data_IF_724452109672
#
_entry.id   IF_724452109672
#
_cell.length_a   1.000
_cell.length_b   1.000
_cell.length_c   1.000
_cell.angle_alpha   90.00
_cell.angle_beta   90.00
_cell.angle_gamma   90.00
#
_symmetry.space_group_name_H-M   'P 1'
#
loop_
_entity.id
_entity.type
_entity.pdbx_description
1 polymer ?
#
# COMPACT_ATOMS: atom_id res chain seq x y z
N UNK A 1 -16.02 -3.97 -18.35
CA UNK A 1 -17.33 -4.17 -18.54
C UNK A 1 -18.42 -3.01 -18.22
N UNK A 2 -19.52 -2.60 -19.26
CA UNK A 2 -20.37 -1.79 -18.45
C UNK A 2 -21.41 -2.55 -17.46
N UNK A 3 -22.08 -1.72 -16.41
CA UNK A 3 -22.84 -2.86 -15.77
C UNK A 3 -24.18 -2.90 -16.57
N UNK A 4 -24.37 -2.70 -17.90
CA UNK A 4 -25.54 -2.87 -18.60
C UNK A 4 -25.12 -4.52 -19.13
N UNK A 5 -23.93 -4.74 -19.26
CA UNK A 5 -23.39 -5.83 -19.73
C UNK A 5 -23.20 -6.85 -18.72
N UNK A 6 -22.77 -6.31 -17.56
CA UNK A 6 -22.71 -6.92 -16.37
C UNK A 6 -24.10 -7.76 -15.94
N UNK A 7 -25.20 -6.93 -15.98
CA UNK A 7 -26.85 -7.67 -15.29
C UNK A 7 -27.18 -8.31 -16.70
N UNK A 8 -26.57 -8.46 -18.20
CA UNK A 8 -27.20 -9.22 -19.32
C UNK A 8 -26.27 -10.81 -18.89
N UNK A 9 -25.09 -10.35 -18.78
CA UNK A 9 -24.72 -12.06 -18.44
C UNK A 9 -25.18 -12.48 -17.17
N UNK A 10 -25.44 -12.20 -16.29
CA UNK A 10 -25.84 -12.94 -15.65
C UNK A 10 -27.29 -13.17 -15.61
N UNK A 11 -28.00 -12.49 -15.94
CA UNK A 11 -29.53 -12.80 -16.62
C UNK A 11 -29.34 -14.00 -17.17
N UNK A 12 -28.26 -13.98 -18.35
CA UNK A 12 -28.27 -14.99 -19.53
C UNK A 12 -27.81 -16.54 -18.50
N UNK A 13 -26.96 -16.19 -17.68
CA UNK A 13 -26.64 -17.53 -17.36
C UNK A 13 -27.80 -18.28 -15.89
N UNK A 14 -28.49 -16.95 -15.56
CA UNK A 14 -29.49 -17.68 -14.64
C UNK A 14 -30.43 -18.04 -15.28
N UNK A 15 -31.11 -17.86 -16.68
CA UNK A 15 -32.12 -18.36 -17.80
C UNK A 15 -31.29 -20.01 -18.40
N UNK A 16 -30.31 -19.83 -18.50
CA UNK A 16 -29.35 -21.37 -18.97
C UNK A 16 -29.50 -22.14 -17.64
N UNK A 17 -29.13 -21.88 -16.13
CA UNK A 17 -30.05 -22.76 -15.25
C UNK A 17 -30.99 -23.18 -15.27
N UNK A 18 -32.41 -22.21 -15.08
CA UNK A 18 -33.83 -22.68 -15.46
C UNK A 18 -33.87 -23.46 -16.19
N UNK A 19 -33.78 -23.04 -17.59
CA UNK A 19 -33.65 -24.21 -18.81
C UNK A 19 -33.19 -25.76 -18.78
N UNK A 20 -32.20 -25.82 -17.89
CA UNK A 20 -31.38 -26.84 -17.79
C UNK A 20 -32.25 -27.53 -16.45
N UNK A 21 -32.69 -27.20 -15.15
CA UNK A 21 -33.38 -27.49 -14.48
C UNK A 21 -34.79 -27.93 -14.80
N UNK A 22 -35.59 -27.17 -15.64
CA UNK A 22 -36.60 -27.14 -16.29
C UNK A 22 -36.83 -28.71 -16.92
N UNK A 23 -35.48 -28.84 -17.97
CA UNK A 23 -35.63 -29.87 -18.69
C UNK A 23 -35.38 -31.29 -18.08
N UNK A 24 -34.76 -30.90 -16.74
CA UNK A 24 -34.59 -32.30 -15.95
C UNK A 24 -35.63 -32.79 -14.99
N UNK A 25 -36.55 -31.66 -14.62
CA UNK A 25 -37.93 -32.18 -13.72
C UNK A 25 -39.00 -33.35 -15.03
N UNK A 26 -39.06 -33.21 -16.15
CA UNK A 26 -39.86 -33.82 -17.21
C UNK A 26 -39.14 -35.22 -17.05
N UNK A 27 -38.19 -35.79 -16.55
CA UNK A 27 -37.73 -37.14 -17.16
C UNK A 27 -36.86 -38.06 -15.32
N UNK A 28 -37.77 -38.02 -14.89
CA UNK A 28 -37.57 -39.08 -13.59
C UNK A 28 -38.19 -40.03 -13.02
N UNK A 29 -37.47 -41.78 -13.41
CA UNK A 29 -38.35 -42.70 -12.69
C UNK A 29 -37.24 -42.19 -11.39
N UNK A 30 -38.01 -43.05 -10.10
CA UNK A 30 -37.40 -42.75 -8.95
C UNK A 30 -36.26 -43.35 -8.37
N UNK A 31 -35.16 -42.63 -8.59
CA UNK A 31 -34.23 -43.99 -7.78
C UNK A 31 -33.03 -42.90 -7.68
N UNK A 32 -32.33 -41.43 -8.34
CA UNK A 32 -30.86 -41.66 -8.75
C UNK A 32 -30.36 -40.93 -7.90
N UNK A 33 -29.25 -41.12 -6.98
CA UNK A 33 -28.75 -40.29 -5.79
C UNK A 33 -28.29 -39.11 -6.81
N UNK A 34 -27.77 -39.34 -8.26
CA UNK A 34 -27.03 -38.29 -9.04
C UNK A 34 -27.69 -36.81 -9.23
N UNK A 35 -28.94 -37.45 -9.28
CA UNK A 35 -29.63 -36.08 -9.42
C UNK A 35 -29.62 -34.87 -8.64
N UNK A 36 -29.80 -35.17 -7.00
CA UNK A 36 -29.37 -34.40 -5.60
C UNK A 36 -28.01 -33.90 -5.33
N UNK A 37 -26.79 -33.88 -6.72
CA UNK A 37 -25.89 -33.34 -6.20
C UNK A 37 -25.81 -32.37 -7.44
N UNK A 38 -26.14 -32.46 -8.28
CA UNK A 38 -26.02 -31.74 -10.04
C UNK A 38 -26.99 -30.76 -9.19
N UNK A 39 -28.50 -30.81 -8.95
CA UNK A 39 -29.29 -29.81 -8.28
C UNK A 39 -28.90 -29.01 -7.34
N UNK A 40 -28.45 -29.23 -6.25
CA UNK A 40 -27.27 -28.51 -5.21
C UNK A 40 -26.74 -27.51 -5.80
N UNK A 41 -25.48 -28.37 -6.64
CA UNK A 41 -24.61 -27.25 -7.47
C UNK A 41 -24.99 -26.54 -8.21
N UNK A 42 -26.10 -26.65 -9.02
CA UNK A 42 -26.79 -25.77 -9.55
C UNK A 42 -28.08 -24.60 -8.94
N UNK A 43 -27.82 -25.08 -7.90
CA UNK A 43 -28.98 -23.90 -6.68
C UNK A 43 -27.78 -23.30 -6.40
N UNK A 44 -26.57 -23.84 -5.68
CA UNK A 44 -25.36 -23.27 -5.45
C UNK A 44 -25.16 -21.72 -6.18
N UNK A 45 -24.85 -22.79 -7.73
CA UNK A 45 -24.50 -21.80 -8.44
C UNK A 45 -25.41 -20.38 -8.72
N UNK A 46 -26.64 -20.70 -8.95
CA UNK A 46 -28.03 -19.51 -9.31
C UNK A 46 -27.77 -18.42 -7.97
N UNK A 47 -27.42 -19.23 -6.45
CA UNK A 47 -27.19 -18.29 -5.09
C UNK A 47 -26.43 -17.54 -5.73
N UNK A 48 -24.59 -17.87 -5.82
CA UNK A 48 -23.67 -17.01 -6.42
C UNK A 48 -23.99 -15.92 -7.65
N UNK A 49 -25.11 -16.35 -8.41
CA UNK A 49 -25.31 -15.48 -9.45
C UNK A 49 -26.17 -14.30 -8.88
N UNK A 50 -26.93 -14.18 -8.14
CA UNK A 50 -28.00 -13.47 -7.55
C UNK A 50 -26.94 -12.69 -6.30
N UNK A 51 -26.04 -13.34 -5.47
CA UNK A 51 -25.23 -12.28 -4.63
C UNK A 51 -24.28 -11.63 -5.77
N UNK A 52 -23.81 -12.05 -6.88
CA UNK A 52 -22.54 -10.98 -7.87
C UNK A 52 -23.88 -10.17 -8.36
N UNK A 53 -25.14 -10.45 -8.65
CA UNK A 53 -26.42 -8.95 -9.25
C UNK A 53 -26.79 -7.89 -8.16
N UNK A 54 -26.46 -8.81 -6.76
CA UNK A 54 -26.83 -7.82 -5.47
C UNK A 54 -25.68 -6.77 -5.48
N UNK A 55 -24.22 -7.20 -5.61
CA UNK A 55 -22.99 -6.55 -5.55
C UNK A 55 -23.24 -5.81 -6.56
N UNK A 56 -23.97 -5.63 -7.62
CA UNK A 56 -23.95 -4.55 -8.69
C UNK A 56 -24.73 -3.14 -9.04
N UNK A 57 -25.54 -3.69 -8.03
CA UNK A 57 -26.44 -2.99 -7.46
C UNK A 57 -26.41 -1.82 -6.39
N UNK A 58 -25.44 -2.90 -5.77
CA UNK A 58 -25.00 -1.78 -4.53
C UNK A 58 -24.10 -0.77 -4.96
N UNK A 59 -23.04 -1.58 -5.66
CA UNK A 59 -21.78 -0.55 -6.31
C UNK A 59 -22.77 0.42 -7.39
N UNK A 60 -24.01 0.50 -7.92
CA UNK A 60 -24.49 1.63 -8.47
C UNK A 60 -25.29 2.46 -8.08
N UNK A 61 -26.04 1.96 -7.02
CA UNK A 61 -26.62 2.95 -5.90
C UNK A 61 -25.20 3.42 -5.10
N UNK A 62 -24.05 2.76 -4.40
CA UNK A 62 -23.22 3.87 -4.02
C UNK A 62 -22.53 5.17 -4.62
N UNK A 63 -22.45 4.69 -6.18
CA UNK A 63 -21.82 6.05 -6.91
C UNK A 63 -22.87 6.92 -7.25
N UNK A 64 -24.40 6.96 -7.26
CA UNK A 64 -25.45 7.83 -6.87
C UNK A 64 -25.21 8.39 -5.82
N UNK A 65 -25.08 7.87 -4.92
CA UNK A 65 -24.74 8.49 -3.42
C UNK A 65 -23.87 9.13 -3.51
N UNK A 66 -22.46 8.93 -3.84
CA UNK A 66 -21.56 9.42 -3.97
C UNK A 66 -21.69 10.47 -4.79
N UNK A 67 -22.33 10.80 -6.14
CA UNK A 67 -22.51 12.21 -6.76
C UNK A 67 -23.78 13.02 -6.15
N UNK A 68 -24.21 12.65 -5.56
CA UNK A 68 -25.48 13.50 -4.27
C UNK A 68 -24.84 14.54 -3.66
N UNK A 69 -24.01 13.78 -2.79
CA UNK A 69 -22.69 13.58 -1.67
C UNK A 69 -22.14 14.77 -1.92
N UNK A 70 -21.62 14.98 -3.73
CA UNK A 70 -20.73 15.73 -4.08
C UNK A 70 -21.43 16.97 -4.76
N UNK A 71 -22.75 16.74 -4.85
CA UNK A 71 -23.75 17.83 -5.75
C UNK A 71 -24.28 18.54 -4.44
N UNK A 72 -24.69 17.96 -3.16
CA UNK A 72 -25.27 18.79 -1.73
C UNK A 72 -23.54 18.83 -1.02
N UNK A 73 -22.50 19.14 -1.49
CA UNK A 73 -21.33 19.49 -0.82
C UNK A 73 -21.05 20.77 -0.71
N UNK A 74 -21.61 22.38 -0.98
CA UNK A 74 -21.94 23.09 -0.61
C UNK A 74 -22.53 23.90 0.75
N UNK A 75 -21.40 23.66 1.57
CA UNK A 75 -21.31 23.40 3.62
C UNK A 75 -22.45 24.68 3.71
N UNK A 76 -23.15 24.77 5.05
CA UNK A 76 -23.76 25.56 5.45
C UNK A 76 -22.82 26.92 6.48
N UNK A 77 -21.66 26.25 6.40
CA UNK A 77 -20.67 26.38 6.93
C UNK A 77 -20.01 27.67 6.79
N UNK A 78 -19.95 27.54 5.01
CA UNK A 78 -18.73 28.70 4.74
C UNK A 78 -19.35 30.01 4.23
N UNK A 79 -21.07 30.55 4.06
CA UNK A 79 -21.83 31.60 4.36
C UNK A 79 -21.91 31.82 5.51
N UNK A 80 -21.64 31.73 6.58
CA UNK A 80 -21.74 32.92 7.74
C UNK A 80 -20.05 33.13 7.99
N UNK A 81 -19.24 32.89 7.40
CA UNK A 81 -17.87 33.59 8.33
C UNK A 81 -18.06 35.32 7.08
N UNK A 82 -18.88 35.16 6.15
CA UNK A 82 -18.45 36.67 5.26
C UNK A 82 -19.36 37.33 5.91
N UNK A 83 -20.26 37.32 6.86
CA UNK A 83 -21.34 38.64 6.93
C UNK A 83 -21.52 39.17 8.84
N UNK A 84 -20.20 38.85 9.67
CA UNK A 84 -20.07 39.22 10.65
C UNK A 84 -18.55 39.50 11.55
N UNK A 85 -17.81 40.42 11.60
CA UNK A 85 -16.70 41.02 11.90
C UNK A 85 -16.56 40.34 13.45
N UNK A 86 -17.32 39.98 14.00
CA UNK A 86 -17.39 40.07 15.60
C UNK A 86 -17.46 38.96 16.38
N UNK A 87 -17.75 37.86 15.57
CA UNK A 87 -17.62 36.09 16.72
C UNK A 87 -16.49 35.94 16.75
N UNK A 88 -15.11 36.39 16.06
CA UNK A 88 -13.91 35.72 16.65
C UNK A 88 -13.67 36.25 18.30
N UNK A 89 -14.13 37.46 18.86
CA UNK A 89 -13.76 38.02 19.87
C UNK A 89 -14.89 37.27 20.95
N UNK A 90 -16.16 36.60 21.26
CA UNK A 90 -16.51 35.78 21.89
C UNK A 90 -16.38 34.05 22.21
N UNK A 91 -15.48 33.92 21.93
CA UNK A 91 -14.91 32.72 22.26
C UNK A 91 -13.38 32.63 23.35
N UNK A 92 -13.43 34.01 23.77
CA UNK A 92 -12.21 33.96 24.34
C UNK A 92 -12.29 34.58 25.80
N UNK A 93 -13.44 34.48 26.67
CA UNK A 93 -13.76 34.78 27.88
C UNK A 93 -14.75 34.28 28.74
N UNK A 94 -14.32 33.28 29.54
CA UNK A 94 -15.03 32.93 30.92
C UNK A 94 -13.93 32.32 31.37
N UNK A 95 -13.71 32.49 33.22
CA UNK A 95 -14.05 33.40 34.32
C UNK A 95 -13.01 32.90 35.38
N UNK A 96 -12.67 33.81 35.68
CA UNK A 96 -11.88 34.18 37.29
C UNK A 96 -13.55 34.22 38.34
N UNK A 97 -13.08 34.17 39.36
CA UNK A 97 -13.95 34.38 40.61
C UNK A 97 -14.74 33.50 41.89
N UNK A 98 -14.18 32.52 43.16
CA UNK A 98 -14.25 33.83 44.05
C UNK A 98 -14.21 32.75 45.50
N UNK A 99 -13.06 32.67 46.16
CA UNK A 99 -13.21 32.60 47.96
C UNK A 99 -11.99 32.36 48.50
N UNK A 100 -11.47 33.39 49.30
CA UNK A 100 -10.50 32.94 50.26
C UNK A 100 -11.13 32.70 51.62
N UNK A 101 -10.40 32.49 53.01
CA UNK A 101 -8.90 33.14 53.30
C UNK A 101 -7.87 32.28 54.53
N UNK A 102 -7.18 32.68 55.21
CA UNK A 102 -6.53 33.30 56.44
C UNK A 102 -4.72 32.23 56.57
N UNK A 103 -4.20 33.44 56.88
CA UNK A 103 -3.49 33.55 57.72
C UNK A 103 -1.95 32.73 58.29
N UNK A 104 -1.17 33.38 58.29
CA UNK A 104 0.32 33.15 59.27
C UNK A 104 1.39 32.32 58.98
N UNK A 105 2.86 32.38 59.44
CA UNK A 105 3.53 33.50 59.69
C UNK A 105 5.37 33.16 59.67
N UNK A 106 6.03 34.12 59.34
CA UNK A 106 7.60 33.69 59.62
C UNK A 106 8.31 33.00 58.99
N UNK A 107 9.58 33.33 58.27
CA UNK A 107 10.53 34.43 58.49
C UNK A 107 12.10 34.82 58.29
N UNK A 108 12.18 36.08 57.57
CA UNK A 108 13.35 36.29 56.90
C UNK A 108 15.01 35.69 57.09
N UNK A 109 15.66 35.77 56.31
CA UNK A 109 17.17 36.70 56.43
C UNK A 109 17.67 37.07 55.05
N UNK A 110 18.09 38.28 54.88
CA UNK A 110 18.22 39.23 54.17
C UNK A 110 19.38 39.64 54.09
N UNK A 111 19.88 40.10 52.45
CA UNK A 111 21.18 40.85 52.49
C UNK A 111 21.13 41.26 51.32
N UNK A 112 21.35 42.22 50.61
CA UNK A 112 21.54 43.75 50.99
C UNK A 112 22.58 44.60 49.78
N UNK A 113 21.81 45.49 49.61
CA UNK A 113 22.40 46.81 48.47
C UNK A 113 22.73 46.35 47.46
N UNK A 114 22.51 47.45 46.43
CA UNK A 114 22.13 49.04 46.39
C UNK A 114 21.68 49.35 45.09
N UNK A 115 20.91 50.38 44.90
CA UNK A 115 20.16 51.14 43.59
C UNK A 115 21.46 52.05 43.47
N UNK A 116 21.61 52.41 41.99
CA UNK A 116 21.64 53.97 41.37
C UNK A 116 20.93 53.69 40.26
N UNK A 117 19.86 54.59 39.46
CA UNK A 117 19.38 55.43 38.53
C UNK A 117 21.01 55.94 37.62
N UNK A 118 20.70 55.55 36.02
CA UNK A 118 22.10 56.52 35.24
C UNK A 118 22.40 55.40 34.17
N UNK A 119 21.58 54.21 33.04
CA UNK A 119 22.69 53.89 32.17
C UNK A 119 22.11 53.67 31.12
N UNK A 120 20.07 54.92 31.19
CA UNK A 120 19.42 54.36 29.95
C UNK A 120 19.63 55.50 28.71
N UNK A 121 20.61 56.03 29.28
CA UNK A 121 20.92 57.99 28.39
C UNK A 121 22.46 57.88 27.40
N UNK A 122 23.26 56.52 27.51
CA UNK A 122 24.34 56.74 26.85
C UNK A 122 24.73 55.88 25.71
N UNK A 123 23.70 55.06 25.68
CA UNK A 123 23.39 53.91 24.67
C UNK A 123 22.52 54.15 23.57
N UNK A 124 21.51 55.30 23.96
CA UNK A 124 20.69 55.50 22.75
C UNK A 124 21.04 56.97 21.63
N UNK A 125 22.10 57.76 22.46
CA UNK A 125 23.00 58.57 21.74
C UNK A 125 23.73 58.23 20.45
N UNK A 126 24.56 57.01 21.38
CA UNK A 126 25.77 55.75 20.17
C UNK A 126 24.77 55.38 18.48
N UNK A 127 23.41 55.36 18.77
CA UNK A 127 22.74 54.43 18.28
C UNK A 127 21.97 55.44 16.80
N UNK A 128 21.76 56.83 17.66
CA UNK A 128 21.09 57.92 16.79
C UNK A 128 22.55 58.46 15.89
N UNK A 129 23.69 58.92 16.40
CA UNK A 129 24.80 59.08 15.59
C UNK A 129 25.17 57.99 14.73
N UNK A 130 25.82 57.09 14.31
CA UNK A 130 25.84 55.87 13.33
C UNK A 130 24.43 55.73 12.67
N UNK A 131 23.40 55.93 12.83
CA UNK A 131 21.94 56.22 11.94
C UNK A 131 21.85 57.83 10.67
N UNK A 132 22.90 58.39 11.10
CA UNK A 132 23.25 59.96 10.38
C UNK A 132 24.45 60.12 9.79
N UNK A 133 25.35 59.10 9.41
CA UNK A 133 26.12 58.85 8.50
C UNK A 133 26.31 57.48 7.36
N UNK A 134 25.34 57.37 7.55
CA UNK A 134 24.95 56.37 6.03
C UNK A 134 24.32 56.48 5.55
N UNK A 135 23.96 57.87 5.09
CA UNK A 135 23.43 58.53 3.48
C UNK A 135 24.08 59.27 2.56
N UNK A 136 25.45 58.48 2.30
CA UNK A 136 26.25 58.53 1.29
C UNK A 136 26.80 57.17 0.46
N UNK A 137 26.24 56.44 0.47
CA UNK A 137 26.05 55.08 -0.06
C UNK A 137 24.83 54.97 -0.84
N UNK A 138 24.08 55.30 -1.97
CA UNK A 138 22.92 55.05 -2.84
C UNK A 138 22.48 53.57 -2.90
N UNK A 139 22.70 52.89 -1.59
CA UNK A 139 22.42 51.25 -1.54
C UNK A 139 20.59 51.15 -1.57
N UNK A 140 19.92 50.93 -2.57
CA UNK A 140 18.26 51.07 -2.17
C UNK A 140 17.97 49.48 -1.18
N UNK A 141 17.56 49.71 -0.66
CA UNK A 141 16.62 48.53 0.18
C UNK A 141 16.30 47.88 -0.71
N UNK A 142 16.68 46.62 -1.01
CA UNK A 142 15.31 45.66 -1.45
C UNK A 142 14.30 45.18 -0.71
N UNK A 143 13.04 44.89 -1.66
CA UNK A 143 12.11 44.62 -0.48
C UNK A 143 12.25 43.48 0.48
N UNK A 144 12.19 43.56 2.04
CA UNK A 144 12.20 42.97 2.56
C UNK A 144 11.42 41.24 2.54
N UNK A 145 11.58 40.63 1.57
CA UNK A 145 11.72 39.26 2.02
C UNK A 145 11.34 38.61 3.44
N UNK A 146 9.68 38.13 4.27
CA UNK A 146 9.98 37.45 5.16
C UNK A 146 10.64 36.34 5.33
N UNK A 147 11.01 35.65 6.40
CA UNK A 147 11.75 34.03 6.82
C UNK A 147 11.26 33.13 5.91
N UNK A 148 9.57 33.10 5.77
CA UNK A 148 9.10 32.10 5.07
C UNK A 148 9.31 32.36 3.45
N UNK A 149 9.64 33.61 3.24
CA UNK A 149 9.83 33.27 1.56
C UNK A 149 11.39 33.10 1.20
N UNK A 150 12.29 32.73 2.07
CA UNK A 150 13.36 32.38 2.11
C UNK A 150 13.54 30.78 2.11
N UNK A 151 12.94 30.14 2.48
CA UNK A 151 12.82 28.75 2.49
C UNK A 151 12.88 27.81 1.04
N UNK A 152 13.53 27.24 0.61
CA UNK A 152 13.56 26.70 -0.63
C UNK A 152 12.54 25.75 -0.72
N UNK A 153 12.15 25.65 -1.88
CA UNK A 153 10.44 24.64 -1.78
C UNK A 153 10.74 23.60 -2.88
N UNK A 154 10.35 22.28 -2.28
CA UNK A 154 10.70 21.02 -3.16
C UNK A 154 9.66 20.32 -3.41
N UNK A 155 9.44 19.59 -4.22
CA UNK A 155 8.25 18.80 -4.72
C UNK A 155 8.08 17.09 -4.72
N UNK A 156 7.07 17.02 -4.06
CA UNK A 156 7.34 15.34 -3.37
C UNK A 156 6.78 14.79 -4.59
N UNK A 157 7.76 13.40 -4.87
CA UNK A 157 7.40 12.34 -5.92
C UNK A 157 6.65 12.01 -6.08
N UNK A 158 5.48 11.17 -4.88
CA UNK A 158 4.39 10.64 -4.71
C UNK A 158 2.70 11.47 -5.29
N UNK A 159 2.94 12.66 -4.42
CA UNK A 159 1.88 13.78 -4.58
C UNK A 159 1.78 14.51 -5.57
N UNK A 160 3.24 14.88 -5.81
CA UNK A 160 3.52 16.08 -7.38
C UNK A 160 3.52 17.73 -6.54
N UNK A 161 3.15 17.44 -5.38
CA UNK A 161 2.51 18.73 -4.52
C UNK A 161 4.30 19.38 -4.03
N UNK A 162 4.15 20.67 -3.95
CA UNK A 162 5.33 21.44 -3.35
C UNK A 162 5.19 21.68 -1.74
N UNK A 163 6.27 21.40 -1.13
CA UNK A 163 6.33 21.94 0.39
C UNK A 163 8.16 22.28 0.66
N UNK A 164 8.23 23.36 1.82
CA UNK A 164 9.14 23.95 2.61
C UNK A 164 10.44 22.59 2.41
N UNK A 165 11.84 22.93 2.33
CA UNK A 165 12.73 22.29 2.57
C UNK A 165 12.27 21.46 4.06
N UNK A 166 12.17 22.08 4.82
CA UNK A 166 11.94 21.90 6.35
C UNK A 166 11.19 20.85 6.46
N UNK A 167 10.49 20.01 5.46
CA UNK A 167 8.75 19.34 5.85
C UNK A 167 8.97 18.33 4.61
N UNK A 168 10.58 18.26 4.19
CA UNK A 168 10.15 16.95 3.28
C UNK A 168 11.40 16.17 3.76
N UNK A 169 11.63 14.93 3.16
CA UNK A 169 12.59 13.98 3.46
C UNK A 169 12.99 13.17 2.03
N UNK A 170 14.70 13.16 1.74
CA UNK A 170 15.33 12.45 1.09
C UNK A 170 15.14 10.75 1.29
N UNK A 171 14.56 9.93 0.38
CA UNK A 171 14.88 8.79 0.13
C UNK A 171 16.63 8.67 -0.16
N UNK A 172 17.20 7.61 0.15
CA UNK A 172 18.80 7.22 -0.62
C UNK A 172 18.87 7.28 -1.67
N UNK A 173 18.22 7.31 -2.40
CA UNK A 173 18.45 7.36 -4.25
C UNK A 173 17.85 9.00 -4.28
N UNK A 174 17.90 9.98 -3.57
CA UNK A 174 17.78 11.00 -3.53
C UNK A 174 16.68 11.73 -4.55
N UNK A 175 15.49 11.06 -4.18
CA UNK A 175 13.76 11.09 -4.80
C UNK A 175 13.33 12.09 -2.83
N UNK A 176 12.60 13.39 -3.03
CA UNK A 176 12.12 13.90 -2.43
C UNK A 176 10.81 13.45 -2.14
N UNK A 177 10.36 13.34 -0.35
CA UNK A 177 9.06 13.01 -0.07
C UNK A 177 8.33 13.87 0.41
N UNK A 178 7.39 14.60 0.73
CA UNK A 178 6.41 15.09 1.87
C UNK A 178 6.12 14.02 3.13
N UNK A 179 6.39 14.96 4.32
CA UNK A 179 6.48 13.83 5.60
C UNK A 179 5.20 12.56 5.34
N UNK A 180 3.96 13.10 4.97
CA UNK A 180 2.78 12.20 5.40
C UNK A 180 3.36 11.24 3.94
N UNK A 181 3.89 11.73 2.60
CA UNK A 181 3.84 10.67 1.87
C UNK A 181 5.00 9.54 2.59
N UNK A 182 5.88 10.05 2.96
CA UNK A 182 6.88 9.28 3.44
C UNK A 182 6.28 8.12 4.49
N UNK A 183 5.08 8.92 5.59
CA UNK A 183 4.63 8.20 6.78
C UNK A 183 4.18 6.90 5.98
N UNK A 184 3.12 7.03 4.76
CA UNK A 184 2.40 5.96 4.02
C UNK A 184 3.63 4.88 3.74
N UNK A 185 4.68 5.27 3.08
CA UNK A 185 5.43 4.46 2.65
C UNK A 185 6.04 3.67 3.51
N UNK A 186 6.12 4.06 4.79
CA UNK A 186 6.53 2.76 5.70
C UNK A 186 5.00 2.45 6.52
N UNK A 187 3.74 2.92 6.50
CA UNK A 187 2.59 1.91 7.19
C UNK A 187 2.49 1.28 6.01
N UNK A 188 2.84 1.49 4.74
CA UNK A 188 1.69 0.23 3.72
C UNK A 188 2.52 -0.95 3.95
N UNK A 189 3.77 -0.87 4.22
CA UNK A 189 5.28 -1.74 4.66
C UNK A 189 4.23 -2.83 6.09
N UNK A 190 4.19 -2.07 6.98
CA UNK A 190 3.15 -2.65 8.06
C UNK A 190 2.00 -3.52 7.61
N UNK A 191 1.29 -3.27 6.31
CA UNK A 191 0.02 -3.83 5.98
C UNK A 191 0.43 -5.17 4.69
N UNK A 192 1.84 -4.46 4.20
CA UNK A 192 1.90 -5.28 2.92
C UNK A 192 3.29 -5.54 2.91
N UNK A 193 3.68 -7.17 3.25
CA UNK A 193 4.61 -7.52 3.61
C UNK A 193 5.85 -7.37 2.08
N UNK A 194 5.17 -7.41 0.91
CA UNK A 194 5.77 -7.22 -0.44
C UNK A 194 6.62 -6.07 -0.38
N UNK A 195 5.96 -4.99 0.45
CA UNK A 195 6.38 -3.62 0.52
C UNK A 195 7.57 -3.57 1.18
N UNK A 196 7.37 -4.51 2.40
CA UNK A 196 8.47 -4.31 3.30
C UNK A 196 10.52 -4.96 2.89
N UNK A 197 11.54 -4.60 2.83
CA UNK A 197 11.81 -3.52 3.93
C UNK A 197 11.10 -1.91 2.98
N UNK A 198 10.83 -1.21 3.23
CA UNK A 198 10.50 0.34 2.80
C UNK A 198 11.65 0.68 1.83
N UNK A 199 11.09 0.44 0.58
CA UNK A 199 12.33 1.16 -0.57
C UNK A 199 11.77 2.19 -1.47
N UNK A 200 12.75 2.97 -2.24
CA UNK A 200 12.63 3.74 -2.87
C UNK A 200 13.63 3.09 -3.99
N UNK A 201 13.30 3.53 -5.66
CA UNK A 201 14.03 2.33 -6.42
C UNK A 201 15.18 1.47 -6.25
N UNK A 202 14.14 0.63 -5.66
CA UNK A 202 15.44 -0.56 -4.98
C UNK A 202 16.42 -0.27 -3.81
N UNK A 203 16.46 1.11 -3.71
CA UNK A 203 17.26 1.35 -2.06
C UNK A 203 16.44 1.26 -1.38
N UNK A 204 16.93 0.59 -0.20
CA UNK A 204 15.97 0.38 1.23
C UNK A 204 15.73 1.86 1.82
N UNK A 205 15.17 2.37 1.95
CA UNK A 205 14.68 3.22 3.06
C UNK A 205 15.55 3.09 4.50
N UNK A 206 16.07 3.39 5.41
CA UNK A 206 16.43 3.61 6.66
C UNK A 206 15.71 3.58 7.77
N UNK A 207 15.50 2.50 8.59
CA UNK A 207 14.57 2.49 9.65
C UNK A 207 14.48 4.29 10.54
N UNK A 208 15.57 4.86 11.18
CA UNK A 208 15.72 6.26 11.21
C UNK A 208 14.80 7.09 10.78
N UNK A 209 14.55 6.86 9.57
CA UNK A 209 13.95 7.44 8.38
C UNK A 209 12.50 7.96 9.60
N UNK A 210 12.07 6.40 9.62
CA UNK A 210 10.66 6.50 10.35
C UNK A 210 10.38 7.46 11.67
N UNK A 211 11.85 7.29 12.11
CA UNK A 211 11.39 8.47 13.29
C UNK A 211 10.86 10.04 13.56
N UNK A 212 11.96 10.23 12.32
CA UNK A 212 11.12 11.45 11.51
C UNK A 212 9.88 11.87 11.22
N UNK A 213 8.90 10.75 10.40
CA UNK A 213 7.41 11.02 10.15
C UNK A 213 6.97 9.92 10.90
N UNK A 214 7.11 8.93 11.45
CA UNK A 214 5.74 8.21 12.16
C UNK A 214 5.45 8.82 14.15
N UNK A 215 4.48 8.61 14.18
CA UNK A 215 4.26 9.27 15.39
C UNK A 215 5.04 7.94 16.41
N UNK A 216 4.98 7.75 18.01
CA UNK A 216 5.21 6.84 18.68
C UNK A 216 4.67 5.47 18.38
N UNK A 217 3.45 5.90 18.50
CA UNK A 217 2.77 4.43 18.57
C UNK A 217 3.01 3.93 17.15
N UNK A 218 3.69 4.28 15.62
CA UNK A 218 2.91 4.21 14.64
C UNK A 218 4.15 3.27 14.33
N UNK A 219 5.37 3.96 14.99
CA UNK A 219 6.72 3.43 15.48
C UNK A 219 7.10 2.26 15.69
N UNK A 220 6.64 1.69 17.45
CA UNK A 220 6.38 0.77 17.97
C UNK A 220 5.50 -0.31 17.21
N UNK A 221 4.47 -0.29 16.20
CA UNK A 221 3.96 -0.89 15.35
C UNK A 221 4.87 -1.19 14.12
N UNK A 222 5.47 -0.37 13.96
CA UNK A 222 6.75 -0.86 12.79
C UNK A 222 7.37 -1.51 13.20
N UNK A 223 7.87 -0.60 13.90
CA UNK A 223 9.06 -1.81 15.02
C UNK A 223 8.86 -3.46 15.13
N UNK A 224 7.61 -3.48 15.59
CA UNK A 224 6.66 -4.91 16.13
C UNK A 224 6.72 -5.31 14.69
N UNK A 225 6.43 -4.93 13.36
CA UNK A 225 5.97 -5.12 12.15
C UNK A 225 7.46 -5.82 11.58
N UNK A 226 8.55 -5.11 11.71
CA UNK A 226 9.69 -5.45 11.00
C UNK A 226 10.19 -6.40 11.56
N UNK A 227 10.08 -6.89 12.70
CA UNK A 227 10.55 -8.01 13.80
C UNK A 227 9.95 -9.46 13.54
N UNK A 228 8.62 -8.90 12.86
CA UNK A 228 7.99 -10.18 12.45
C UNK A 228 8.01 -10.63 11.16
N UNK A 229 8.46 -10.17 10.15
CA UNK A 229 8.55 -9.72 9.19
C UNK A 229 10.27 -10.31 8.64
N UNK A 230 10.89 -9.72 9.84
CA UNK A 230 12.11 -10.21 9.35
C UNK A 230 12.44 -11.73 10.05
N UNK A 231 12.04 -12.31 10.13
CA UNK A 231 11.49 -13.71 11.15
C UNK A 231 11.44 -14.82 10.14
N UNK A 232 12.39 -15.63 9.68
CA UNK A 232 12.08 -16.89 9.04
C UNK A 232 11.11 -17.93 9.09
N UNK A 233 11.17 -18.38 10.63
CA UNK A 233 10.45 -19.39 10.88
C UNK A 233 9.02 -19.00 12.07
N UNK A 234 8.08 -18.12 11.54
CA UNK A 234 7.15 -17.21 12.04
C UNK A 234 6.23 -18.43 13.01
N UNK A 235 6.02 -18.02 14.30
CA UNK A 235 4.93 -18.81 15.02
C UNK A 235 3.67 -17.43 15.61
N UNK A 236 2.69 -17.93 15.37
CA UNK A 236 1.22 -17.14 15.00
C UNK A 236 0.75 -17.89 15.99
N UNK A 237 -0.10 -16.94 17.16
CA UNK A 237 -0.98 -17.72 18.16
C UNK A 237 -1.98 -18.84 17.39
N UNK A 238 -2.29 -19.82 17.82
CA UNK A 238 -3.29 -20.99 17.32
C UNK A 238 -4.39 -20.51 17.42
N UNK A 239 -5.00 -19.75 18.15
CA UNK A 239 -6.17 -19.51 18.66
C UNK A 239 -6.14 -18.02 16.87
N UNK A 240 -7.67 -18.81 16.19
CA UNK A 240 -7.48 -17.68 14.89
C UNK A 240 -7.93 -16.28 15.46
N UNK A 241 -9.05 -16.38 16.73
CA UNK A 241 -9.52 -15.07 17.09
C UNK A 241 -8.51 -13.67 17.74
N UNK A 242 -7.36 -14.99 17.93
CA UNK A 242 -5.93 -14.28 18.36
C UNK A 242 -4.87 -13.89 17.31
N UNK A 243 -4.79 -14.50 17.00
CA UNK A 243 -3.80 -14.40 15.43
C UNK A 243 -2.47 -13.73 15.75
N UNK A 244 -2.21 -13.34 17.25
CA UNK A 244 -0.92 -12.26 17.37
C UNK A 244 0.55 -13.27 17.08
N UNK A 245 1.62 -12.31 16.76
CA UNK A 245 3.07 -12.97 16.86
C UNK A 245 3.30 -13.20 17.68
N UNK A 246 4.22 -14.48 17.75
CA UNK A 246 4.75 -14.69 18.73
C UNK A 246 6.14 -14.67 18.43
N UNK A 247 6.80 -13.75 19.41
CA UNK A 247 8.64 -13.28 19.37
C UNK A 247 9.10 -14.69 19.64
N UNK A 248 10.41 -14.68 19.11
CA UNK A 248 11.74 -15.99 19.16
C UNK A 248 11.87 -15.79 21.08
N UNK A 249 11.43 -14.89 21.55
CA UNK A 249 12.40 -14.81 23.17
C UNK A 249 11.09 -15.32 23.60
N UNK A 250 9.74 -15.71 23.28
CA UNK A 250 8.90 -16.32 23.94
C UNK A 250 8.73 -17.74 23.31
N UNK A 251 9.32 -17.93 22.81
CA UNK A 251 9.77 -19.75 22.57
C UNK A 251 10.57 -20.33 23.24
N UNK A 252 10.16 -21.22 23.71
CA UNK A 252 10.19 -22.04 24.46
C UNK A 252 11.05 -23.66 23.78
N UNK A 253 11.84 -24.10 23.69
CA UNK A 253 12.05 -25.53 22.80
C UNK A 253 11.15 -25.61 21.51
N UNK A 254 9.49 -26.08 21.97
CA UNK A 254 8.84 -26.39 21.21
C UNK A 254 7.77 -25.62 21.27
N UNK A 255 7.82 -25.24 21.88
CA UNK A 255 6.20 -24.62 22.55
C UNK A 255 6.53 -22.47 22.41
N UNK A 256 5.54 -22.03 21.44
CA UNK A 256 5.78 -20.33 21.74
C UNK A 256 4.41 -20.14 22.24
N UNK A 257 4.44 -19.26 23.33
CA UNK A 257 3.48 -18.53 24.43
C UNK A 257 3.17 -17.10 23.94
N UNK A 258 2.12 -16.97 23.45
CA UNK A 258 0.98 -15.88 23.13
C UNK A 258 1.48 -14.57 24.13
N UNK A 259 1.58 -13.64 23.37
CA UNK A 259 1.58 -12.51 24.57
C UNK A 259 0.58 -11.68 24.39
N UNK A 260 -0.35 -12.04 24.18
CA UNK A 260 -1.38 -11.27 23.93
C UNK A 260 -2.79 -12.40 24.89
N UNK A 261 -2.86 -13.83 24.57
CA UNK A 261 -3.85 -14.64 25.65
C UNK A 261 -3.43 -15.46 25.97
N UNK A 262 -1.91 -15.46 25.97
CA UNK A 262 -0.95 -16.72 27.00
C UNK A 262 -1.25 -18.06 26.34
N UNK A 263 -1.91 -18.47 25.23
CA UNK A 263 -2.27 -19.29 24.65
C UNK A 263 -0.74 -20.23 23.75
N UNK A 264 -0.52 -21.68 24.48
CA UNK A 264 0.49 -22.34 23.75
C UNK A 264 0.58 -22.66 22.39
N UNK A 265 1.29 -22.59 21.93
CA UNK A 265 1.27 -22.71 20.53
C UNK A 265 2.58 -23.51 20.31
N UNK A 266 2.18 -24.76 19.68
CA UNK A 266 3.70 -26.02 18.95
C UNK A 266 4.02 -25.20 18.00
N UNK A 267 5.48 -24.98 18.05
CA UNK A 267 6.09 -23.76 17.24
C UNK A 267 6.36 -24.85 15.12
N UNK A 268 6.08 -26.48 15.58
CA UNK A 268 6.38 -27.35 14.63
C UNK A 268 4.79 -26.94 13.66
N UNK A 269 3.76 -27.75 14.46
CA UNK A 269 2.84 -28.26 13.65
C UNK A 269 1.75 -27.13 13.69
N UNK A 270 2.10 -25.96 14.03
CA UNK A 270 1.43 -24.83 14.44
C UNK A 270 0.27 -24.61 14.78
N UNK A 271 -0.18 -26.01 16.22
CA UNK A 271 -1.47 -26.17 16.21
C UNK A 271 -1.43 -25.82 17.94
N UNK A 272 -2.44 -26.00 18.56
CA UNK A 272 -2.76 -25.65 20.07
C UNK A 272 -1.63 -26.88 21.16
N UNK A 273 -0.83 -26.16 22.18
CA UNK A 273 0.33 -27.25 22.55
C UNK A 273 0.13 -28.71 23.30
N UNK A 274 0.72 -29.75 22.76
CA UNK A 274 0.41 -30.97 22.91
C UNK A 274 1.61 -31.76 23.74
N UNK A 275 1.81 -32.73 24.12
CA UNK A 275 2.71 -33.63 24.72
C UNK A 275 3.01 -34.78 23.65
N UNK A 276 4.19 -35.20 23.45
CA UNK A 276 4.55 -36.28 22.30
C UNK A 276 4.59 -35.30 20.58
N UNK A 277 4.74 -36.50 19.82
CA UNK A 277 4.67 -35.78 18.45
C UNK A 277 3.79 -35.60 18.10
N UNK A 278 3.93 -34.44 16.87
CA UNK A 278 2.81 -33.39 15.81
C UNK A 278 1.93 -34.48 15.10
N UNK A 279 0.55 -34.17 15.44
CA UNK A 279 -0.39 -34.74 14.55
C UNK A 279 0.24 -34.80 13.14
N UNK A 280 -0.41 -36.08 12.45
CA UNK A 280 -0.02 -35.62 10.37
C UNK A 280 -1.09 -34.64 10.35
N UNK A 281 -0.55 -33.85 9.32
CA UNK A 281 -1.42 -32.96 9.39
C UNK A 281 -2.16 -32.86 7.61
N UNK A 282 -3.69 -33.71 7.50
CA UNK A 282 -3.56 -34.47 6.28
C UNK A 282 -4.28 -33.18 5.48
N UNK A 283 -4.46 -31.51 6.02
CA UNK A 283 -4.99 -30.97 5.35
C UNK A 283 -3.48 -30.00 4.36
N UNK A 284 -2.87 -30.54 5.59
CA UNK A 284 -1.61 -29.91 4.27
C UNK A 284 -1.42 -30.06 3.70
N UNK A 285 -1.27 -32.02 3.82
CA UNK A 285 -1.03 -33.13 2.47
C UNK A 285 -2.29 -32.69 1.27
N UNK A 286 -3.54 -32.82 1.60
CA UNK A 286 -4.32 -31.75 0.34
C UNK A 286 -3.73 -30.68 -0.20
N UNK A 287 -3.54 -30.08 0.30
CA UNK A 287 -3.21 -28.80 0.30
C UNK A 287 -2.05 -28.98 -0.73
N UNK A 288 -1.02 -29.38 -0.81
CA UNK A 288 0.42 -29.85 -1.97
C UNK A 288 0.00 -30.70 -2.49
N UNK A 289 -0.95 -32.13 -2.53
CA UNK A 289 -1.30 -32.61 -3.75
C UNK A 289 -2.49 -31.04 -4.87
N UNK A 290 -3.25 -30.44 -4.24
CA UNK A 290 -3.55 -29.30 -5.05
C UNK A 290 -3.30 -28.34 -5.68
N UNK A 291 -2.09 -28.05 -4.89
CA UNK A 291 -0.74 -27.17 -5.32
C UNK A 291 0.13 -28.33 -6.55
N UNK A 292 0.58 -29.26 -6.26
CA UNK A 292 0.99 -30.33 -7.40
C UNK A 292 0.05 -30.27 -8.90
N UNK A 293 -1.30 -30.37 -8.68
CA UNK A 293 -2.48 -30.54 -9.96
C UNK A 293 -2.17 -28.67 -10.43
N UNK A 294 -2.14 -27.96 -9.64
CA UNK A 294 -2.44 -26.73 -10.09
C UNK A 294 -0.62 -26.51 -10.60
N UNK A 295 0.08 -26.55 -10.67
CA UNK A 295 1.30 -26.21 -11.29
C UNK A 295 1.92 -25.08 -10.19
N UNK A 296 1.69 -24.95 -8.94
CA UNK A 296 1.92 -24.41 -8.34
C UNK A 296 3.21 -24.45 -7.22
N UNK A 297 4.40 -23.59 -6.88
CA UNK A 297 5.28 -23.94 -6.39
C UNK A 297 6.12 -23.69 -5.37
N UNK A 298 6.40 -24.08 -4.42
CA UNK A 298 6.66 -24.53 -3.02
C UNK A 298 7.97 -22.96 -3.01
N UNK A 299 8.32 -22.37 -2.00
CA UNK A 299 9.40 -21.72 -2.14
C UNK A 299 10.04 -22.63 -1.04
N UNK A 300 11.22 -22.86 -1.50
CA UNK A 300 12.27 -24.22 -0.45
C UNK A 300 12.69 -23.37 0.77
N UNK A 301 12.86 -22.04 0.56
CA UNK A 301 13.19 -21.13 2.03
C UNK A 301 11.70 -20.93 3.11
N UNK A 302 11.03 -20.80 2.62
CA UNK A 302 9.85 -20.31 3.40
C UNK A 302 8.34 -20.67 3.67
N UNK A 303 8.49 -22.14 2.57
CA UNK A 303 7.88 -23.12 2.44
C UNK A 303 6.26 -22.63 1.97
N UNK A 304 6.15 -20.59 1.24
CA UNK A 304 4.86 -20.75 1.28
C UNK A 304 4.69 -21.17 -0.47
N UNK A 305 3.58 -21.66 -1.14
CA UNK A 305 3.12 -21.84 -2.13
C UNK A 305 3.08 -20.52 -2.56
N UNK A 306 3.32 -20.41 -4.09
CA UNK A 306 3.04 -19.38 -4.94
C UNK A 306 2.67 -20.09 -6.53
N UNK A 307 2.08 -18.83 -6.85
CA UNK A 307 0.82 -18.94 -8.21
C UNK A 307 2.35 -18.06 -9.22
N UNK A 308 2.12 -18.41 -10.24
CA UNK A 308 2.68 -17.76 -11.15
C UNK A 308 1.49 -17.38 -12.48
N UNK A 309 1.00 -16.46 -12.35
CA UNK A 309 0.06 -15.49 -14.19
C UNK A 309 0.68 -14.94 -15.11
N UNK A 310 1.97 -15.16 -14.84
CA UNK A 310 2.50 -13.96 -16.00
C UNK A 310 4.40 -14.10 -15.81
N UNK A 311 4.81 -13.85 -16.58
CA UNK A 311 6.37 -13.54 -16.43
C UNK A 311 7.14 -14.92 -16.67
N UNK A 312 8.76 -14.26 -16.22
CA UNK A 312 9.78 -15.28 -16.41
C UNK A 312 9.82 -16.67 -15.04
N UNK A 313 10.74 -17.47 -15.23
CA UNK A 313 10.79 -18.52 -14.20
C UNK A 313 11.84 -17.93 -13.20
N UNK A 314 12.23 -16.93 -13.01
CA UNK A 314 12.84 -16.34 -12.29
C UNK A 314 11.62 -15.88 -11.09
N UNK A 315 11.62 -16.08 -9.87
CA UNK A 315 10.88 -15.91 -9.02
C UNK A 315 11.37 -15.25 -7.57
N UNK A 316 11.05 -13.70 -7.13
CA UNK A 316 11.24 -13.90 -6.20
C UNK A 316 10.66 -13.85 -4.99
N UNK A 317 10.39 -14.81 -4.24
CA UNK A 317 9.43 -15.05 -2.91
C UNK A 317 9.51 -13.83 -1.84
N UNK A 318 8.43 -13.69 -1.01
CA UNK A 318 8.40 -12.82 0.11
C UNK A 318 9.32 -12.71 1.03
N UNK A 319 9.75 -14.24 1.40
CA UNK A 319 11.14 -14.32 1.92
C UNK A 319 12.28 -13.58 1.70
N UNK A 320 12.22 -12.87 0.16
CA UNK A 320 13.60 -12.61 -0.59
C UNK A 320 14.61 -14.01 -1.25
N UNK A 321 13.91 -14.72 -0.88
CA UNK A 321 14.82 -15.89 -1.97
C UNK A 321 14.15 -16.12 -3.27
N UNK A 322 15.17 -16.10 -4.07
CA UNK A 322 14.90 -16.00 -5.47
C UNK A 322 15.46 -16.76 -6.00
N UNK A 323 14.41 -17.86 -6.87
CA UNK A 323 14.58 -19.89 -7.24
C UNK A 323 13.98 -19.52 -8.96
N UNK A 324 13.97 -20.71 -9.37
CA UNK A 324 13.83 -20.65 -10.78
C UNK A 324 12.33 -21.66 -10.21
N UNK A 325 10.88 -20.79 -10.68
CA UNK A 325 9.66 -21.56 -10.67
C UNK A 325 9.27 -22.54 -10.97
N UNK A 326 10.28 -23.01 -12.23
CA UNK A 326 9.66 -24.73 -13.29
C UNK A 326 9.96 -25.80 -11.93
N UNK A 327 11.85 -25.66 -11.33
CA UNK A 327 12.12 -26.83 -10.63
C UNK A 327 12.15 -26.35 -8.84
N UNK A 328 11.86 -25.41 -8.37
CA UNK A 328 12.39 -24.37 -7.21
C UNK A 328 13.60 -24.79 -6.38
N UNK A 329 14.46 -24.88 -7.68
CA UNK A 329 15.99 -24.66 -7.55
C UNK A 329 16.41 -22.80 -6.99
N UNK A 330 17.72 -23.01 -6.26
CA UNK A 330 17.98 -21.49 -6.47
C UNK A 330 18.12 -20.73 -7.34
N UNK A 331 17.93 -19.85 -8.31
CA UNK A 331 18.14 -18.95 -9.10
C UNK A 331 19.18 -19.09 -9.64
N UNK A 332 19.75 -19.56 -11.26
CA UNK A 332 20.99 -19.65 -11.91
C UNK A 332 21.60 -21.06 -11.47
N UNK A 333 21.34 -21.70 -10.78
CA UNK A 333 21.67 -22.93 -10.20
C UNK A 333 21.16 -24.14 -11.06
N UNK A 334 20.07 -24.11 -11.77
CA UNK A 334 19.71 -24.86 -12.92
C UNK A 334 19.68 -25.07 -14.16
N UNK A 335 19.47 -25.87 -15.18
CA UNK A 335 19.82 -25.82 -16.48
C UNK A 335 18.30 -25.60 -17.41
N UNK A 336 16.96 -24.89 -16.33
CA UNK A 336 15.94 -24.84 -17.09
C UNK A 336 16.03 -23.53 -17.57
N UNK A 337 15.20 -23.49 -18.80
CA UNK A 337 14.73 -22.43 -19.64
C UNK A 337 14.40 -21.04 -19.06
N UNK A 338 14.28 -19.68 -19.28
CA UNK A 338 14.10 -18.71 -18.44
C UNK A 338 12.62 -18.31 -18.49
N UNK A 339 12.05 -19.26 -19.72
CA UNK A 339 10.95 -19.13 -19.94
C UNK A 339 9.96 -20.34 -19.99
N UNK A 340 8.64 -20.08 -19.67
CA UNK A 340 7.77 -21.01 -20.30
C UNK A 340 7.12 -20.83 -21.62
N UNK A 341 7.16 -21.54 -22.75
CA UNK A 341 6.45 -20.96 -23.84
C UNK A 341 5.15 -20.48 -23.99
N UNK A 342 4.35 -20.92 -23.06
CA UNK A 342 3.13 -20.55 -23.33
C UNK A 342 2.88 -19.25 -22.86
N UNK A 343 3.44 -19.33 -21.50
CA UNK A 343 3.31 -17.92 -20.92
C UNK A 343 4.18 -16.58 -21.37
N UNK A 344 5.11 -17.07 -22.12
CA UNK A 344 5.89 -16.17 -23.48
C UNK A 344 4.97 -15.76 -23.89
N UNK A 345 4.49 -16.70 -24.98
CA UNK A 345 3.71 -16.54 -25.97
C UNK A 345 2.42 -15.60 -25.54
N UNK A 346 1.69 -15.74 -24.22
CA UNK A 346 0.54 -15.05 -23.95
C UNK A 346 0.97 -13.66 -23.58
N UNK A 347 2.16 -13.54 -23.06
CA UNK A 347 2.90 -12.28 -22.57
C UNK A 347 2.66 -11.47 -23.48
N UNK A 348 3.31 -12.12 -24.71
CA UNK A 348 3.98 -11.08 -25.71
C UNK A 348 2.26 -10.90 -26.95
N UNK A 349 1.24 -11.50 -27.00
CA UNK A 349 0.38 -11.48 -27.57
C UNK A 349 -0.31 -10.49 -26.31
N UNK A 350 -0.49 -10.29 -25.43
CA UNK A 350 -1.40 -9.28 -24.52
C UNK A 350 -0.14 -7.72 -25.23
N UNK A 351 0.74 -7.88 -25.09
CA UNK A 351 1.34 -6.50 -25.06
C UNK A 351 1.05 -5.99 -26.79
N UNK A 352 1.32 -6.88 -27.93
CA UNK A 352 0.54 -6.86 -29.00
C UNK A 352 -0.47 -6.13 -29.07
N UNK A 353 -1.73 -6.49 -28.29
CA UNK A 353 -2.97 -5.97 -28.04
C UNK A 353 -2.89 -4.44 -27.64
N UNK A 354 -2.36 -4.70 -26.74
CA UNK A 354 -1.98 -3.26 -25.82
C UNK A 354 -1.53 -2.44 -27.02
N UNK A 355 -0.72 -2.55 -28.16
CA UNK A 355 -0.02 -1.69 -28.82
C UNK A 355 -0.88 -1.46 -30.04
N UNK A 356 -2.02 -2.26 -30.57
CA UNK A 356 -2.57 -3.13 -31.60
C UNK A 356 -3.60 -1.44 -31.86
N UNK A 357 -3.16 -0.48 -32.83
CA UNK A 357 -4.31 0.22 -33.32
C UNK A 357 -6.06 -0.43 -33.77
N UNK A 358 -7.32 0.23 -32.98
CA UNK A 358 -8.19 -0.44 -33.03
C UNK A 358 -8.91 -0.98 -34.60
N UNK A 359 -8.38 -0.46 -35.53
CA UNK A 359 -8.55 -1.13 -36.75
C UNK A 359 -7.56 -2.63 -37.54
N UNK A 360 -6.84 -2.61 -36.65
CA UNK A 360 -5.64 -3.62 -37.61
C UNK A 360 -6.14 -4.93 -37.34
N UNK A 361 -7.14 -4.86 -38.04
CA UNK A 361 -7.83 -6.64 -38.36
C UNK A 361 -7.35 -6.88 -39.76
N UNK A 362 -6.52 -6.57 -40.62
CA UNK A 362 -5.95 -6.29 -42.11
C UNK A 362 -4.57 -7.15 -42.26
N UNK A 363 -3.50 -7.87 -41.60
CA UNK A 363 -2.61 -8.52 -41.89
C UNK A 363 -2.31 -9.20 -40.43
N UNK A 364 -2.43 -10.91 -40.91
CA UNK A 364 -1.69 -11.87 -39.92
C UNK A 364 -0.09 -11.53 -40.17
N UNK A 365 0.11 -11.45 -41.09
CA UNK A 365 1.50 -11.50 -40.97
C UNK A 365 2.23 -10.18 -40.33
N UNK A 366 1.87 -9.07 -39.77
CA UNK A 366 2.28 -7.99 -39.20
C UNK A 366 1.94 -7.71 -37.73
N UNK A 367 0.74 -9.00 -37.30
CA UNK A 367 0.16 -9.15 -36.39
C UNK A 367 1.23 -10.54 -35.43
N UNK A 368 1.57 -11.51 -36.43
CA UNK A 368 2.78 -12.36 -35.84
C UNK A 368 4.24 -11.42 -35.86
N UNK A 369 4.75 -10.61 -36.72
CA UNK A 369 5.97 -9.68 -36.53
C UNK A 369 5.41 -9.10 -35.18
N UNK A 370 4.42 -8.84 -34.52
CA UNK A 370 4.78 -7.53 -33.64
C UNK A 370 4.46 -8.49 -32.36
N UNK A 371 4.25 -10.19 -32.32
CA UNK A 371 3.95 -10.97 -31.36
C UNK A 371 5.75 -11.11 -31.33
N UNK A 372 6.21 -11.95 -32.19
CA UNK A 372 7.35 -12.31 -32.58
C UNK A 372 8.80 -11.25 -31.90
N UNK A 373 8.44 -9.91 -32.16
CA UNK A 373 8.99 -8.52 -31.41
C UNK A 373 8.93 -8.87 -30.00
N UNK A 374 7.62 -8.58 -29.11
CA UNK A 374 7.57 -8.59 -28.17
C UNK A 374 8.30 -9.90 -27.41
N UNK A 375 8.00 -11.19 -27.97
CA UNK A 375 8.98 -12.64 -27.48
C UNK A 375 10.03 -12.09 -27.35
N UNK A 376 10.64 -11.66 -28.16
CA UNK A 376 11.83 -11.01 -28.54
C UNK A 376 12.51 -10.16 -27.11
N UNK A 377 11.84 -9.75 -27.27
CA UNK A 377 12.16 -8.47 -26.08
C UNK A 377 11.64 -8.95 -24.45
N UNK A 378 11.23 -9.51 -24.12
CA UNK A 378 10.53 -10.16 -23.20
C UNK A 378 11.87 -11.29 -22.50
N UNK A 379 12.07 -12.04 -23.61
CA UNK A 379 13.36 -12.94 -23.53
C UNK A 379 14.78 -11.90 -23.11
N UNK A 380 14.88 -10.71 -24.01
CA UNK A 380 16.04 -10.65 -23.78
C UNK A 380 16.19 -9.55 -22.03
N UNK A 381 14.82 -8.85 -21.62
CA UNK A 381 13.98 -7.96 -20.73
C UNK A 381 13.79 -8.37 -19.64
N UNK A 382 13.58 -9.54 -19.53
CA UNK A 382 12.91 -10.50 -18.43
C UNK A 382 13.57 -10.18 -16.49
N UNK A 383 14.35 -9.59 -16.66
CA UNK A 383 15.27 -9.43 -15.03
C UNK A 383 15.33 -7.86 -15.48
N UNK A 384 14.38 -6.96 -15.80
CA UNK A 384 14.30 -5.81 -15.94
C UNK A 384 14.92 -5.35 -14.48
N UNK A 385 15.39 -4.12 -14.07
CA UNK A 385 15.79 -3.75 -13.01
C UNK A 385 15.04 -2.17 -12.48
N UNK A 386 14.15 -1.87 -13.37
CA UNK A 386 13.07 -0.79 -13.41
C UNK A 386 13.32 0.58 -12.44
N UNK A 387 14.87 0.83 -12.79
CA UNK A 387 15.58 2.08 -11.80
C UNK A 387 15.30 3.51 -12.82
N UNK A 388 14.88 2.85 -13.88
CA UNK A 388 14.57 4.66 -14.91
C UNK A 388 14.35 4.01 -16.32
N UNK A 389 13.71 5.11 -17.43
CA UNK A 389 13.26 4.01 -18.57
C UNK A 389 11.86 4.18 -18.38
N UNK A 390 11.37 4.85 -17.46
CA UNK A 390 9.85 5.11 -17.30
C UNK A 390 9.08 5.72 -18.51
N UNK A 391 8.28 5.09 -19.81
CA UNK A 391 7.39 6.53 -20.27
C UNK A 391 5.63 6.72 -19.65
N UNK A 392 5.82 8.04 -19.31
CA UNK A 392 4.39 8.82 -18.94
C UNK A 392 3.15 8.31 -20.43
N UNK A 393 2.28 7.50 -19.98
CA UNK A 393 1.22 7.26 -20.65
C UNK A 393 -0.10 8.10 -20.17
N UNK A 394 -1.02 8.91 -20.90
CA UNK A 394 -2.10 9.32 -20.46
C UNK A 394 -3.30 8.23 -20.47
N UNK A 395 -4.22 8.13 -20.02
CA UNK A 395 -5.53 7.55 -20.20
C UNK A 395 -5.66 6.22 -18.85
N UNK A 396 -7.51 6.07 -19.20
CA UNK A 396 -7.44 4.75 -17.72
C UNK A 396 -6.72 4.17 -17.93
N UNK A 397 -5.93 3.02 -16.76
CA UNK A 397 -5.56 1.67 -16.86
C UNK A 397 -4.94 1.26 -16.07
N UNK A 398 -5.33 -0.06 -15.65
CA UNK A 398 -4.88 -0.89 -14.03
C UNK A 398 -3.19 -0.81 -14.05
N UNK A 399 -3.29 -0.63 -12.91
CA UNK A 399 -1.84 -1.11 -12.63
C UNK A 399 -1.35 -2.60 -12.14
N UNK A 400 -0.54 -3.35 -13.03
CA UNK A 400 0.10 -4.53 -13.03
C UNK A 400 0.78 -5.16 -11.89
N UNK A 401 1.50 -4.42 -10.67
CA UNK A 401 1.26 -4.90 -9.39
C UNK A 401 0.59 -4.27 -8.45
N UNK A 402 -0.44 -3.83 -8.63
CA UNK A 402 -1.38 -3.40 -7.30
C UNK A 402 -2.88 -3.88 -7.37
N UNK A 403 -3.26 -3.75 -8.53
CA UNK A 403 -4.41 -3.65 -9.71
C UNK A 403 -5.44 -2.60 -9.25
N UNK A 404 -4.93 -1.70 -9.01
CA UNK A 404 -5.62 0.00 -8.58
C UNK A 404 -5.80 0.25 -10.01
N UNK A 405 -6.44 0.67 -10.49
CA UNK A 405 -7.61 1.71 -11.69
C UNK A 405 -6.90 2.78 -11.46
N UNK A 406 -6.02 3.46 -12.53
CA UNK A 406 -6.08 5.14 -12.41
C UNK A 406 -6.62 5.63 -13.53
N UNK A 407 -7.45 6.39 -13.45
CA UNK A 407 -8.11 6.82 -14.29
C UNK A 407 -7.42 7.62 -15.54
N UNK A 408 -6.49 8.73 -15.13
CA UNK A 408 -5.72 9.61 -15.27
C UNK A 408 -4.46 9.40 -16.44
N UNK A 409 -3.61 8.33 -15.69
CA UNK A 409 -2.50 7.85 -16.49
C UNK A 409 -2.19 7.01 -15.86
N UNK A 410 -0.62 6.17 -16.30
CA UNK A 410 0.09 5.10 -16.23
C UNK A 410 1.22 5.22 -16.47
N UNK A 411 2.16 4.16 -15.64
CA UNK A 411 4.06 4.25 -16.27
C UNK A 411 3.72 3.11 -16.83
N UNK A 412 4.57 3.61 -18.12
CA UNK A 412 4.98 2.44 -19.06
C UNK A 412 6.49 1.76 -18.78
N UNK A 413 7.09 0.77 -17.99
CA UNK A 413 8.47 0.62 -18.56
C UNK A 413 8.67 0.60 -19.92
N UNK A 414 9.91 1.07 -20.76
CA UNK A 414 10.62 0.64 -22.02
C UNK A 414 11.17 -0.17 -22.10
N UNK A 415 11.70 -1.32 -21.04
CA UNK A 415 11.95 -2.26 -21.50
C UNK A 415 11.48 -3.30 -21.32
N UNK A 416 10.45 -3.41 -20.58
CA UNK A 416 9.60 -5.30 -20.30
C UNK A 416 8.15 -4.68 -20.87
N UNK A 417 7.44 -3.23 -20.68
CA UNK A 417 6.29 -2.59 -21.00
C UNK A 417 5.40 -3.00 -19.88
N UNK A 418 6.03 -3.23 -18.63
CA UNK A 418 4.67 -3.47 -17.64
C UNK A 418 4.25 -2.28 -17.22
N UNK A 419 2.81 -1.88 -16.94
CA UNK A 419 2.23 -0.97 -16.99
C UNK A 419 2.29 -0.78 -14.75
N UNK A 420 2.94 0.84 -13.93
CA UNK A 420 3.12 0.57 -12.90
C UNK A 420 2.44 2.06 -12.51
N UNK A 421 1.44 2.14 -11.05
CA UNK A 421 1.28 3.20 -10.65
C UNK A 421 2.26 3.70 -10.31
N UNK A 422 2.30 5.39 -9.89
CA UNK A 422 3.77 5.73 -9.09
C UNK A 422 4.25 5.01 -8.09
N UNK A 423 3.51 5.01 -7.32
CA UNK A 423 3.40 4.51 -6.12
C UNK A 423 4.53 3.18 -6.23
N UNK A 424 3.70 2.08 -6.81
CA UNK A 424 4.44 0.78 -7.40
C UNK A 424 6.09 0.78 -7.75
N UNK A 425 6.12 1.66 -8.83
CA UNK A 425 7.57 2.01 -9.62
C UNK A 425 8.03 2.44 -8.39
N UNK A 426 8.09 3.39 -7.52
CA UNK A 426 9.10 3.79 -6.90
C UNK A 426 9.00 3.11 -5.82
N UNK A 427 7.94 2.51 -4.84
CA UNK A 427 8.49 1.90 -3.26
C UNK A 427 8.10 0.07 -3.43
N UNK A 428 7.54 -0.41 -4.70
CA UNK A 428 7.83 -1.79 -5.16
C UNK A 428 9.10 -2.37 -6.01
N UNK A 429 8.67 -2.13 -7.14
CA UNK A 429 9.40 -2.89 -7.98
C UNK A 429 10.72 -1.95 -8.23
#
# INVERSE_FOLDING_TARGET
MDELSEKLIISLQLQDIEEVLASRKGKGKQGDLASSNDEFAFDTYRQYLRDTEQDIIDRCLARSLGEVVWADGDTPTKRAAENDPNLALRLGRKNEGDASPTSSDTGALAWGLDHTDGVTEIAMNEWQARLMLEDQTGVTPGPSRTFAERVPKKSCQICFDTFPATSTVNAPCGHIYCQSCMKEVFLNACVDEMLFPPRCCKKEIPLYTAEKVLSGEELLEFRSKSSEYSSKDRTYCCKPTCSEFIHSDRIHGDVGICPKCFTGTCVICKKERHLGDCPKDKSLDLTLDLAARSGWQRCRSCHALVEISSGCHHMTCRCKAEWCYKCGVTWKQCQCGDWDDGRLTRRAEELAMRGAPLNSNQNQTNWAHLVGRYVRNLQVNHECQHVSGWRFQAGGTQCEMCYHFLPQYIFVCRRCEILACNRCRKNRI
#
